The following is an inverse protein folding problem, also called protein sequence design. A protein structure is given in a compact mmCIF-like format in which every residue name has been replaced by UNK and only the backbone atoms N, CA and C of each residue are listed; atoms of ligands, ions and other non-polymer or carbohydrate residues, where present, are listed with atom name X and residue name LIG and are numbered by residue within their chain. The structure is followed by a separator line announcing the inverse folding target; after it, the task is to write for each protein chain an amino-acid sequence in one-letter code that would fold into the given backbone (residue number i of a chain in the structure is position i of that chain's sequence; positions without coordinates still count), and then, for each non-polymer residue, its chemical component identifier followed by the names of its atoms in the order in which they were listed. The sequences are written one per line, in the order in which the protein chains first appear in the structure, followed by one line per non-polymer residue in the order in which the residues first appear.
data_IF_043459026185
#
_entry.id   IF_043459026185
#
_cell.length_a   1.000
_cell.length_b   1.000
_cell.length_c   1.000
_cell.angle_alpha   90.00
_cell.angle_beta   90.00
_cell.angle_gamma   90.00
#
_symmetry.space_group_name_H-M   'P 1'
#
loop_
_entity.id
_entity.type
_entity.pdbx_description
1 polymer ?
#
# COMPACT_ATOMS: atom_id res chain seq x y z
N UNK A 1 5.79 3.15 11.16
CA UNK A 1 4.74 2.61 9.90
C UNK A 1 6.01 1.78 9.26
N UNK A 2 7.18 3.22 9.10
CA UNK A 2 7.81 2.73 7.73
C UNK A 2 9.08 1.22 8.04
N UNK A 3 9.35 1.37 9.05
CA UNK A 3 9.79 -0.59 9.25
C UNK A 3 9.56 -1.63 8.72
N UNK A 4 8.00 -1.52 9.73
CA UNK A 4 7.13 -2.69 9.31
C UNK A 4 6.76 -2.67 7.66
N UNK A 5 6.48 -1.80 7.27
CA UNK A 5 5.76 -1.83 5.84
C UNK A 5 6.99 -1.98 4.76
N UNK A 6 8.40 -1.57 5.25
CA UNK A 6 9.48 -1.76 4.18
C UNK A 6 9.91 -3.93 4.91
N UNK A 7 9.50 -4.36 6.46
CA UNK A 7 9.58 -5.76 6.24
C UNK A 7 8.96 -6.94 5.27
N UNK A 8 7.26 -6.05 5.70
CA UNK A 8 6.46 -6.50 4.72
C UNK A 8 7.13 -6.64 3.22
N UNK A 9 6.77 -5.62 2.49
CA UNK A 9 7.73 -5.44 1.19
C UNK A 9 8.60 -6.16 0.89
N UNK A 10 9.86 -6.77 1.75
CA UNK A 10 11.21 -7.26 1.49
C UNK A 10 10.18 -8.83 1.73
N UNK A 11 9.56 -8.94 2.42
CA UNK A 11 9.25 -10.53 2.80
C UNK A 11 8.50 -11.32 1.66
N UNK A 12 7.54 -9.89 1.51
CA UNK A 12 6.84 -10.46 0.26
C UNK A 12 7.15 -9.96 -1.02
N UNK A 13 8.38 -10.20 -1.54
CA UNK A 13 8.95 -9.46 -2.78
C UNK A 13 8.44 -10.39 -4.13
N UNK A 14 8.49 -11.31 -3.86
CA UNK A 14 8.43 -12.78 -5.04
C UNK A 14 7.15 -13.35 -4.78
N UNK A 15 6.30 -12.24 -4.11
CA UNK A 15 4.67 -13.06 -3.94
C UNK A 15 4.20 -12.31 -4.80
N UNK A 16 2.54 -12.08 -5.37
CA UNK A 16 1.54 -11.63 -6.10
C UNK A 16 1.26 -10.17 -4.98
N UNK A 17 1.92 -9.54 -4.61
CA UNK A 17 1.65 -8.86 -3.89
C UNK A 17 2.57 -7.03 -4.02
N UNK A 18 1.57 -6.31 -3.49
CA UNK A 18 2.19 -4.25 -3.98
C UNK A 18 1.26 -3.89 -2.46
N UNK A 19 2.86 -2.80 -2.25
CA UNK A 19 2.92 -2.10 -1.39
C UNK A 19 2.54 -0.72 -2.45
N UNK A 20 1.35 0.12 -1.97
CA UNK A 20 1.46 1.64 -2.63
C UNK A 20 1.42 2.58 -1.53
N UNK A 21 1.67 3.63 -1.64
CA UNK A 21 1.60 5.12 -0.56
C UNK A 21 1.48 5.87 -1.60
N UNK A 22 0.65 7.03 -0.99
CA UNK A 22 0.01 7.96 -1.15
C UNK A 22 0.42 9.23 -0.13
N UNK A 23 1.06 9.83 -0.82
CA UNK A 23 1.75 10.74 -0.23
C UNK A 23 0.79 12.33 -0.40
N UNK A 24 0.81 12.77 0.61
CA UNK A 24 -0.07 13.79 1.06
C UNK A 24 0.75 15.07 1.52
N UNK A 25 2.15 15.43 1.03
CA UNK A 25 2.55 16.71 1.70
C UNK A 25 1.99 17.37 0.20
N UNK A 26 2.38 19.06 0.99
CA UNK A 26 1.57 20.21 -0.87
C UNK A 26 2.72 20.38 -1.83
N UNK A 27 3.99 19.88 -0.72
CA UNK A 27 5.53 20.61 -1.70
C UNK A 27 5.69 19.35 -2.30
N UNK A 28 5.88 18.90 -3.72
CA UNK A 28 6.56 17.72 -4.57
C UNK A 28 8.08 18.04 -4.50
N UNK A 29 8.38 18.48 -4.12
CA UNK A 29 9.93 19.26 -4.16
C UNK A 29 10.81 18.11 -3.13
N UNK A 30 9.77 18.58 -1.82
CA UNK A 30 10.57 17.60 -0.63
C UNK A 30 10.12 15.76 -0.52
N UNK A 31 9.30 15.39 -1.73
CA UNK A 31 8.31 13.89 -1.62
C UNK A 31 9.74 13.25 -2.18
N UNK A 32 10.69 13.62 -2.63
CA UNK A 32 11.72 12.62 -3.44
C UNK A 32 12.89 12.71 -2.18
N UNK A 33 13.26 14.02 -1.61
CA UNK A 33 14.29 13.84 -0.84
C UNK A 33 13.62 12.43 0.79
N UNK A 34 12.99 12.91 0.79
CA UNK A 34 12.18 12.46 1.97
C UNK A 34 12.25 10.70 1.47
N UNK A 35 11.61 10.13 0.54
CA UNK A 35 11.73 8.68 0.11
C UNK A 35 12.95 8.47 0.01
N UNK A 36 14.21 8.84 -0.08
CA UNK A 36 15.45 7.92 0.03
C UNK A 36 16.20 7.94 1.59
N UNK A 37 15.47 9.44 2.14
CA UNK A 37 15.58 9.53 3.51
C UNK A 37 15.09 8.31 4.66
N UNK A 38 14.11 8.44 4.17
CA UNK A 38 13.15 6.79 4.53
C UNK A 38 13.39 5.08 4.15
N UNK A 39 14.15 5.44 3.01
CA UNK A 39 14.06 3.87 2.04
C UNK A 39 13.03 3.42 1.64
N UNK A 40 12.10 4.40 1.14
CA UNK A 40 10.55 4.27 0.53
C UNK A 40 11.01 3.89 -0.45
N UNK A 41 11.21 2.19 -0.83
CA UNK A 41 11.30 1.31 -1.84
C UNK A 41 10.31 1.34 -2.71
N UNK A 42 9.10 1.63 -1.87
CA UNK A 42 7.64 0.91 -2.84
C UNK A 42 7.19 1.95 -3.47
N UNK A 43 5.90 1.77 -4.72
CA UNK A 43 5.35 2.75 -5.56
C UNK A 43 4.35 3.72 -4.59
N UNK A 44 5.03 4.84 -4.79
CA UNK A 44 4.50 5.98 -4.00
C UNK A 44 3.81 7.03 -5.02
N UNK A 45 2.84 7.38 -4.82
CA UNK A 45 1.74 8.74 -5.54
C UNK A 45 1.69 9.84 -4.30
N UNK A 46 2.61 11.31 -5.49
CA UNK A 46 1.65 12.14 -4.81
C UNK A 46 0.40 12.42 -4.64
N UNK A 47 -0.40 13.05 -3.78
CA UNK A 47 -1.47 13.39 -3.92
C UNK A 47 -2.15 14.48 -4.55
N UNK A 48 -1.08 15.73 -4.86
CA UNK A 48 -0.94 16.86 -5.08
C UNK A 48 -1.05 17.95 -4.42
N UNK A 49 -1.44 19.07 -5.04
CA UNK A 49 -0.89 20.32 -3.99
C UNK A 49 -1.91 20.74 -2.79
N UNK A 50 -2.97 20.27 -2.76
CA UNK A 50 -4.01 20.22 -1.82
C UNK A 50 -3.79 19.24 -0.72
N UNK A 51 -2.71 18.73 -0.77
CA UNK A 51 -1.82 17.58 0.28
C UNK A 51 -3.43 16.44 0.80
N UNK A 52 -3.49 16.73 2.27
CA UNK A 52 -4.74 15.83 2.45
C UNK A 52 -6.01 16.05 2.32
N UNK A 53 -6.14 17.41 1.09
CA UNK A 53 -7.93 16.96 0.57
C UNK A 53 -7.43 17.03 -1.35
N UNK A 54 -6.42 16.16 -1.07
CA UNK A 54 -6.32 15.97 -2.87
C UNK A 54 -6.89 15.00 -3.18
N UNK A 55 -6.97 14.82 -4.93
CA UNK A 55 -7.63 14.06 -5.51
C UNK A 55 -8.16 12.40 -4.92
N UNK A 56 -7.00 12.21 -4.94
CA UNK A 56 -6.75 10.38 -4.78
C UNK A 56 -7.43 10.33 -2.95
N UNK A 57 -7.38 11.25 -1.54
CA UNK A 57 -7.73 10.72 -0.78
C UNK A 57 -9.37 11.14 -0.91
N UNK A 58 -10.25 12.32 -1.58
CA UNK A 58 -11.23 12.26 -1.92
C UNK A 58 -12.48 11.36 -2.47
N UNK A 59 -11.58 10.90 -3.70
CA UNK A 59 -12.19 9.66 -4.38
C UNK A 59 -12.07 8.17 -3.56
N UNK A 60 -10.86 8.08 -2.51
CA UNK A 60 -11.04 7.08 -1.81
C UNK A 60 -11.64 7.67 -0.46
N UNK A 61 -12.57 8.10 0.08
CA UNK A 61 -12.84 8.93 0.77
C UNK A 61 -12.44 8.76 2.66
N UNK A 62 -11.02 9.00 2.20
CA UNK A 62 -10.11 9.35 3.36
C UNK A 62 -10.11 10.43 4.34
N UNK A 63 -10.24 9.95 5.61
CA UNK A 63 -11.23 11.25 6.54
C UNK A 63 -10.46 11.07 7.62
N UNK A 64 -8.93 10.57 8.02
CA UNK A 64 -8.15 10.48 8.77
C UNK A 64 -6.79 10.08 8.48
N UNK A 65 -5.57 10.52 8.93
CA UNK A 65 -4.02 10.08 8.36
C UNK A 65 -3.64 9.50 10.28
N UNK A 66 -2.91 8.33 9.43
CA UNK A 66 -2.56 7.13 8.17
C UNK A 66 -3.97 6.46 8.66
N UNK A 67 -4.47 6.19 7.04
CA UNK A 67 -5.36 5.52 6.56
C UNK A 67 -5.19 4.24 6.01
N UNK A 68 -5.46 2.90 5.92
CA UNK A 68 -4.64 1.93 5.28
C UNK A 68 -5.96 1.14 4.57
N UNK A 69 -5.69 0.74 3.67
CA UNK A 69 -6.95 -0.13 2.80
C UNK A 69 -6.08 -1.57 2.36
N UNK A 70 -6.02 -2.52 2.46
CA UNK A 70 -5.99 -3.68 2.17
C UNK A 70 -7.12 -4.08 0.98
N UNK A 71 -6.60 -4.32 0.08
CA UNK A 71 -7.66 -4.89 -1.47
C UNK A 71 -7.00 -6.62 -1.67
N UNK A 72 -7.86 -7.50 -1.96
CA UNK A 72 -7.56 -8.41 -2.44
C UNK A 72 -7.50 -8.44 -4.00
N UNK A 73 -6.83 -9.44 -4.72
CA UNK A 73 -6.40 -9.54 -5.80
C UNK A 73 -7.90 -9.56 -6.90
N UNK A 74 -8.96 -9.31 -6.41
CA UNK A 74 -10.10 -8.95 -7.70
C UNK A 74 -10.04 -7.09 -7.49
N UNK A 75 -8.92 -6.12 -6.56
CA UNK A 75 -9.36 -4.79 -6.33
C UNK A 75 -10.55 -4.08 -5.63
N UNK A 76 -11.10 -5.16 -4.44
CA UNK A 76 -11.79 -5.69 -3.48
C UNK A 76 -11.52 -4.75 -1.82
N UNK A 77 -11.91 -3.81 -1.25
CA UNK A 77 -11.59 -3.72 -0.41
C UNK A 77 -12.02 -4.08 1.27
N UNK A 78 -10.73 -5.64 1.15
CA UNK A 78 -11.36 -6.04 2.31
C UNK A 78 -10.88 -6.04 3.66
N UNK A 79 -10.23 -4.91 3.98
CA UNK A 79 -9.85 -4.47 5.57
C UNK A 79 -9.22 -2.73 5.73
N UNK A 80 -9.78 -1.88 6.61
CA UNK A 80 -9.56 -0.88 6.78
C UNK A 80 -9.09 -1.19 7.87
N UNK A 81 -8.03 -0.17 7.86
CA UNK A 81 -6.91 0.32 9.50
C UNK A 81 -6.24 -0.45 9.72
N UNK A 82 -6.17 -1.59 9.16
CA UNK A 82 -5.38 -3.18 10.21
C UNK A 82 -3.71 -2.72 10.45
N UNK A 83 -2.81 -2.49 11.25
CA UNK A 83 -2.06 -2.65 11.60
C UNK A 83 -0.97 -3.48 12.08
N UNK A 84 0.45 -3.76 11.88
CA UNK A 84 1.61 -4.76 12.44
C UNK A 84 1.13 -5.76 12.21
N UNK A 85 0.64 -6.85 13.32
CA UNK A 85 -0.15 -8.05 13.12
C UNK A 85 -1.19 -8.83 12.07
N UNK A 86 -1.89 -7.77 12.63
CA UNK A 86 -3.42 -8.26 11.78
C UNK A 86 -3.21 -7.45 10.55
N UNK A 87 -2.29 -6.25 10.29
CA UNK A 87 -1.93 -6.03 9.01
C UNK A 87 -1.44 -7.47 7.96
N UNK A 88 -0.06 -8.28 8.37
CA UNK A 88 0.74 -9.21 8.01
C UNK A 88 -0.77 -10.59 8.24
N UNK A 89 -1.72 -10.84 8.83
CA UNK A 89 -2.41 -11.60 8.96
C UNK A 89 -3.30 -11.83 7.66
N UNK A 90 -3.61 -10.27 7.24
CA UNK A 90 -5.04 -9.75 6.04
C UNK A 90 -4.13 -9.85 5.25
N UNK A 91 -2.86 -9.85 4.89
CA UNK A 91 -2.70 -10.02 3.91
C UNK A 91 -2.47 -11.30 3.36
N UNK A 92 -1.87 -12.08 4.33
CA UNK A 92 -1.55 -13.61 3.98
C UNK A 92 -2.62 -14.55 3.97
N UNK A 93 -3.71 -13.80 4.75
CA UNK A 93 -5.22 -14.61 4.61
C UNK A 93 -5.91 -14.33 2.75
N UNK A 94 -5.08 -13.01 2.13
CA UNK A 94 -5.91 -12.63 0.81
C UNK A 94 -4.72 -13.21 0.09
N UNK A 95 -3.45 -13.57 0.20
CA UNK A 95 -2.81 -14.07 -0.79
C UNK A 95 -3.32 -15.54 -0.65
N UNK A 96 -3.50 -16.46 0.21
CA UNK A 96 -3.97 -17.85 0.46
C UNK A 96 -5.26 -17.99 -0.53
N UNK A 97 -6.20 -16.80 -0.41
CA UNK A 97 -7.34 -16.77 -0.86
C UNK A 97 -6.96 -16.67 -2.75
N UNK A 98 -6.13 -16.11 -2.58
CA UNK A 98 -5.45 -16.06 -4.45
C UNK A 98 -5.00 -17.37 -4.56
N UNK A 99 -4.45 -17.94 -4.39
CA UNK A 99 -3.34 -19.26 -4.36
C UNK A 99 -4.24 -20.25 -4.75
N UNK A 100 -5.84 -19.79 -3.71
CA UNK A 100 -6.62 -21.19 -3.80
C UNK A 100 -7.82 -20.49 -5.03
N UNK A 101 -8.04 -19.59 -5.89
CA UNK A 101 -8.88 -18.98 -6.27
C UNK A 101 -8.45 -19.42 -7.56
N UNK A 102 -6.86 -20.04 -8.06
CA UNK A 102 -6.23 -20.06 -9.33
C UNK A 102 -5.54 -19.21 -9.96
N UNK A 103 -5.98 -17.91 -9.29
CA UNK A 103 -5.48 -17.38 -10.27
C UNK A 103 -4.00 -16.82 -10.34
N UNK A 104 -3.18 -17.38 -9.80
CA UNK A 104 -1.70 -17.18 -9.21
C UNK A 104 -1.11 -17.72 -10.42
N UNK A 105 -1.46 -18.29 -11.85
CA UNK A 105 -0.80 -18.96 -12.47
C UNK A 105 -0.16 -17.99 -13.84
N UNK A 106 -0.36 -16.87 -14.17
CA UNK A 106 0.19 -15.95 -14.69
C UNK A 106 0.77 -14.86 -14.93
N UNK A 107 2.15 -15.30 -14.52
CA UNK A 107 3.56 -14.70 -14.79
C UNK A 107 4.57 -15.04 -14.58
N UNK A 108 4.91 -16.07 -15.92
CA UNK A 108 6.20 -16.16 -16.77
C UNK A 108 6.21 -15.78 -17.71
N UNK A 109 7.27 -15.00 -18.68
CA UNK A 109 7.68 -14.63 -19.28
C UNK A 109 8.83 -14.11 -19.11
#
# INVERSE_FOLDING_TARGET
MYPHERSLVKRLANKPFALIGVNSDRDKAKLKPRLEEENITWRSFWNGPQGTSGPISKAWNVRSWPTIYVLDHKGVIRYKNVRGEKMDEAVETLLAEMEASGDASDTKE
#
